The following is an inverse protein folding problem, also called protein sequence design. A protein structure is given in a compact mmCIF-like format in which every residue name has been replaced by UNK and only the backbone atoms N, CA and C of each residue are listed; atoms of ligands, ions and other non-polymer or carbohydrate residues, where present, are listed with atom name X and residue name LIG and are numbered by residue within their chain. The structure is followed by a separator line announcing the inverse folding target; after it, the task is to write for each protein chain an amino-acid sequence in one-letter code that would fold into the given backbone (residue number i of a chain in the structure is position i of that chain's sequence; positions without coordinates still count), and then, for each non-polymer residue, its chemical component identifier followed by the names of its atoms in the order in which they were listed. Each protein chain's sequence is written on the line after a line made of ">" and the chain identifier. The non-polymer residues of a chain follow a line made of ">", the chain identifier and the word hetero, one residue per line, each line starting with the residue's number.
data_IF_003112604469
#
_entry.id   IF_003112604469
#
_cell.length_a   1.000
_cell.length_b   1.000
_cell.length_c   1.000
_cell.angle_alpha   90.00
_cell.angle_beta   90.00
_cell.angle_gamma   90.00
#
_symmetry.space_group_name_H-M   'P 1'
#
loop_
_entity.id
_entity.type
_entity.pdbx_description
1 polymer ?
#
# COMPACT_ATOMS: atom_id res chain seq x y z
N UNK A 1 -30.54 44.88 20.05
CA UNK A 1 -28.93 45.33 19.21
C UNK A 1 -28.48 45.65 20.78
N UNK A 2 -27.11 45.01 20.67
CA UNK A 2 -25.67 45.19 21.62
C UNK A 2 -25.20 45.79 20.17
N UNK A 3 -24.46 46.71 20.80
CA UNK A 3 -23.43 48.10 19.89
C UNK A 3 -22.10 46.52 19.35
N UNK A 4 -21.79 46.82 18.52
CA UNK A 4 -20.99 46.22 17.20
C UNK A 4 -19.34 46.73 18.49
N UNK A 5 -18.12 45.86 18.66
CA UNK A 5 -16.81 45.95 19.16
C UNK A 5 -15.84 45.59 18.12
N UNK A 6 -15.09 46.43 18.17
CA UNK A 6 -13.85 46.95 16.68
C UNK A 6 -12.66 45.51 16.40
N UNK A 7 -12.67 45.86 15.02
CA UNK A 7 -12.11 45.23 14.31
C UNK A 7 -10.33 45.62 15.11
N UNK A 8 -9.67 44.93 15.23
CA UNK A 8 -8.15 45.14 15.32
C UNK A 8 -7.00 44.23 14.47
N UNK A 9 -6.72 44.53 13.26
CA UNK A 9 -5.98 44.34 12.37
C UNK A 9 -4.57 44.16 13.16
N UNK A 10 -3.22 43.44 12.58
CA UNK A 10 -2.21 43.11 13.00
C UNK A 10 -1.07 43.81 13.28
N UNK A 11 0.32 43.41 13.80
CA UNK A 11 1.16 44.14 13.50
C UNK A 11 2.03 42.62 13.32
N UNK A 12 2.44 42.54 11.88
CA UNK A 12 4.37 43.65 11.43
C UNK A 12 5.13 42.42 11.30
N UNK A 13 5.67 41.73 10.34
CA UNK A 13 6.70 41.44 9.54
C UNK A 13 8.06 41.40 10.53
N UNK A 14 8.89 40.98 11.12
CA UNK A 14 10.16 40.91 10.89
C UNK A 14 10.89 39.89 10.04
N UNK A 15 11.51 40.66 8.96
CA UNK A 15 12.49 40.08 8.02
C UNK A 15 13.96 39.51 8.71
N UNK A 16 14.51 38.74 8.61
CA UNK A 16 15.76 38.37 9.11
C UNK A 16 16.42 37.81 7.68
N UNK A 17 16.59 38.68 6.90
CA UNK A 17 17.86 38.30 5.97
C UNK A 17 19.58 37.89 6.59
N UNK A 18 19.66 36.75 6.27
CA UNK A 18 20.93 36.23 6.64
C UNK A 18 21.42 35.13 5.69
N UNK A 19 22.17 36.55 4.59
CA UNK A 19 22.83 35.83 3.04
C UNK A 19 24.15 35.38 3.93
N UNK A 20 24.91 34.41 4.12
CA UNK A 20 26.13 33.78 3.67
C UNK A 20 26.21 32.85 3.06
N UNK A 21 27.29 32.53 1.86
CA UNK A 21 27.72 31.61 1.12
C UNK A 21 28.53 30.71 1.95
N UNK A 22 28.07 29.01 0.95
CA UNK A 22 29.72 28.33 1.25
C UNK A 22 29.36 27.53 0.32
N UNK A 23 29.99 27.14 -0.55
CA UNK A 23 30.20 26.04 -1.78
C UNK A 23 31.03 25.02 -1.11
N UNK A 24 30.45 23.75 -1.59
CA UNK A 24 31.12 22.23 -1.49
C UNK A 24 30.43 21.53 -2.37
N UNK A 25 30.76 21.28 -3.61
CA UNK A 25 30.39 19.86 -4.31
C UNK A 25 31.35 19.17 -4.00
N UNK A 26 30.39 17.51 -2.71
CA UNK A 26 30.84 16.55 -2.69
C UNK A 26 30.54 15.76 -3.61
N UNK A 27 31.15 15.07 -4.80
CA UNK A 27 30.64 14.12 -5.73
C UNK A 27 30.36 12.69 -4.72
N UNK A 28 28.94 12.28 -5.23
CA UNK A 28 29.16 11.05 -4.99
C UNK A 28 28.20 10.53 -5.78
N UNK A 29 29.23 10.14 -6.78
CA UNK A 29 28.29 8.59 -7.54
C UNK A 29 28.03 7.32 -6.92
N UNK A 30 26.75 7.05 -7.50
CA UNK A 30 26.81 5.75 -6.76
C UNK A 30 24.95 5.45 -7.75
N UNK A 31 26.19 4.48 -8.39
CA UNK A 31 24.80 3.87 -9.38
C UNK A 31 24.49 2.92 -9.14
N UNK A 32 23.27 2.35 -9.17
CA UNK A 32 22.35 1.54 -8.54
C UNK A 32 23.24 0.17 -8.92
N UNK A 33 23.61 -1.10 -8.60
CA UNK A 33 23.74 -2.33 -9.56
C UNK A 33 23.04 -2.95 -9.66
N UNK A 34 22.99 -3.16 -11.12
CA UNK A 34 22.44 -3.60 -12.40
C UNK A 34 22.00 -4.98 -11.94
N UNK A 35 20.38 -5.38 -12.09
CA UNK A 35 19.59 -6.86 -12.13
C UNK A 35 20.63 -7.60 -12.63
N UNK A 36 21.27 -8.81 -12.64
CA UNK A 36 21.46 -9.58 -13.38
C UNK A 36 20.45 -10.60 -14.05
N UNK A 37 19.99 -11.05 -15.39
CA UNK A 37 19.25 -11.32 -15.90
C UNK A 37 19.25 -12.94 -15.46
N UNK A 38 18.07 -13.08 -15.29
CA UNK A 38 17.83 -14.76 -15.05
C UNK A 38 18.41 -15.49 -16.17
N UNK A 39 18.53 -16.96 -15.79
CA UNK A 39 18.76 -17.43 -16.40
C UNK A 39 17.81 -18.23 -17.63
N UNK A 40 18.20 -18.51 -18.53
CA UNK A 40 17.67 -18.83 -19.88
C UNK A 40 17.05 -20.42 -19.65
N UNK A 41 15.70 -20.61 -19.90
CA UNK A 41 15.59 -21.93 -19.67
C UNK A 41 16.33 -22.48 -21.13
N UNK A 42 16.87 -23.23 -21.20
CA UNK A 42 17.42 -24.13 -22.17
C UNK A 42 16.25 -25.56 -22.41
N UNK A 43 15.02 -25.76 -22.98
CA UNK A 43 14.85 -26.60 -23.52
C UNK A 43 15.33 -27.38 -24.60
N UNK A 44 16.64 -28.61 -23.86
CA UNK A 44 17.25 -28.95 -24.67
C UNK A 44 15.91 -31.12 -25.24
N UNK A 45 15.43 -30.53 -26.48
CA UNK A 45 15.12 -32.16 -26.55
C UNK A 45 15.99 -33.71 -26.79
N UNK A 46 15.84 -33.45 -25.94
CA UNK A 46 16.42 -35.32 -25.71
C UNK A 46 16.07 -36.48 -27.03
N UNK A 47 17.16 -36.60 -27.69
CA UNK A 47 17.21 -37.93 -28.76
C UNK A 47 16.79 -38.90 -28.26
N UNK A 48 15.90 -39.54 -28.65
CA UNK A 48 15.25 -41.15 -28.67
C UNK A 48 16.03 -41.89 -29.44
N UNK A 49 16.94 -42.61 -28.75
CA UNK A 49 17.53 -44.30 -29.01
C UNK A 49 16.48 -45.40 -29.20
N UNK A 50 16.17 -46.15 -29.87
CA UNK A 50 15.79 -47.49 -29.25
C UNK A 50 16.85 -48.14 -29.16
N UNK A 51 16.52 -48.73 -28.29
CA UNK A 51 16.97 -50.39 -27.54
C UNK A 51 15.56 -51.62 -27.41
N UNK A 52 15.78 -52.02 -27.87
CA UNK A 52 15.20 -53.91 -28.35
C UNK A 52 14.60 -54.13 -26.86
N UNK A 53 13.91 -54.79 -26.79
CA UNK A 53 12.99 -55.48 -25.62
C UNK A 53 13.49 -57.01 -24.72
N UNK A 54 14.08 -56.47 -23.72
CA UNK A 54 14.38 -57.51 -22.65
C UNK A 54 13.50 -57.84 -21.91
N UNK A 55 12.88 -58.59 -21.51
CA UNK A 55 11.91 -59.43 -20.71
C UNK A 55 12.80 -59.45 -19.80
N UNK A 56 12.19 -59.49 -18.52
CA UNK A 56 12.63 -59.58 -16.90
C UNK A 56 11.50 -59.71 -15.57
N UNK A 57 11.37 -60.22 -14.74
CA UNK A 57 10.03 -61.11 -14.15
C UNK A 57 9.71 -59.73 -13.09
N UNK A 58 8.13 -60.52 -12.57
CA UNK A 58 7.85 -59.70 -11.87
C UNK A 58 8.43 -59.06 -10.45
N UNK A 59 8.83 -58.21 -10.00
CA UNK A 59 9.17 -57.99 -8.75
C UNK A 59 8.08 -57.05 -7.72
N UNK A 60 8.34 -57.67 -6.87
CA UNK A 60 7.26 -57.16 -5.47
C UNK A 60 7.26 -55.90 -5.20
N UNK A 61 6.10 -55.05 -4.80
CA UNK A 61 6.07 -53.64 -4.14
C UNK A 61 7.03 -53.32 -3.35
N UNK A 62 8.18 -52.72 -3.08
CA UNK A 62 8.41 -52.15 -1.68
C UNK A 62 7.13 -51.37 -1.33
N UNK A 63 6.75 -51.09 0.21
CA UNK A 63 5.68 -50.18 0.68
C UNK A 63 6.56 -48.58 0.78
N UNK A 64 5.75 -48.03 -0.59
CA UNK A 64 6.13 -46.95 -0.56
C UNK A 64 6.32 -45.82 0.34
N UNK A 65 7.05 -45.18 1.10
CA UNK A 65 7.33 -43.83 1.07
C UNK A 65 7.10 -42.65 1.04
N UNK A 66 5.73 -42.36 0.86
CA UNK A 66 4.94 -41.44 0.01
C UNK A 66 6.37 -40.18 0.73
N UNK A 67 6.68 -39.43 -0.37
CA UNK A 67 7.42 -37.99 0.03
C UNK A 67 6.70 -36.97 0.96
N UNK A 68 7.20 -36.68 1.34
CA UNK A 68 6.70 -35.62 2.18
C UNK A 68 6.99 -34.54 1.59
N UNK A 69 6.08 -33.85 0.78
CA UNK A 69 6.46 -32.39 0.19
C UNK A 69 6.54 -31.36 1.16
N UNK A 70 7.15 -30.39 1.53
CA UNK A 70 7.17 -29.21 2.32
C UNK A 70 6.18 -28.45 2.40
N UNK A 71 5.53 -27.75 3.37
CA UNK A 71 4.27 -27.08 3.50
C UNK A 71 4.33 -25.77 2.86
N UNK A 72 3.49 -25.39 1.92
CA UNK A 72 3.49 -24.29 1.40
C UNK A 72 3.24 -23.19 2.21
N UNK A 73 4.19 -21.91 1.81
CA UNK A 73 3.85 -20.63 3.01
C UNK A 73 2.65 -20.19 2.83
N UNK A 74 2.15 -20.41 4.47
CA UNK A 74 0.70 -19.48 4.52
C UNK A 74 0.88 -18.24 4.02
N UNK A 75 -0.03 -17.34 3.11
CA UNK A 75 0.28 -15.91 3.49
C UNK A 75 0.28 -15.41 4.53
N UNK A 76 0.81 -14.28 5.07
CA UNK A 76 0.88 -13.78 6.45
C UNK A 76 -0.06 -12.70 6.24
N UNK A 77 -1.21 -12.52 7.13
CA UNK A 77 -2.05 -11.45 7.14
C UNK A 77 -1.39 -10.12 6.91
N UNK A 78 -1.96 -9.11 6.44
CA UNK A 78 -1.39 -7.83 6.46
C UNK A 78 0.06 -7.72 5.95
N UNK A 79 0.78 -8.53 5.37
CA UNK A 79 2.32 -7.90 4.68
C UNK A 79 1.73 -6.81 3.45
N UNK A 80 0.77 -7.88 2.40
CA UNK A 80 -0.05 -7.24 1.50
C UNK A 80 -1.14 -6.96 1.17
N UNK A 81 -1.66 -5.49 1.05
CA UNK A 81 -3.20 -5.26 1.59
C UNK A 81 -3.93 -5.63 -0.38
N UNK A 82 -4.92 -6.46 0.15
CA UNK A 82 -5.42 -6.54 -1.06
C UNK A 82 -7.66 -6.88 -1.07
N UNK A 83 -7.85 -6.48 -1.81
CA UNK A 83 -9.79 -6.35 -1.84
C UNK A 83 -9.53 -6.82 -0.53
N UNK A 84 -10.82 -6.15 0.26
CA UNK A 84 -11.71 -6.66 1.10
C UNK A 84 -12.54 -7.67 0.84
N UNK A 85 -12.82 -8.30 -0.26
CA UNK A 85 -13.69 -9.42 -0.07
C UNK A 85 -15.47 -8.93 0.24
N UNK A 86 -15.59 -7.29 -0.38
CA UNK A 86 -16.80 -6.85 0.08
C UNK A 86 -17.05 -6.45 1.32
N UNK A 87 -15.74 -6.76 1.89
CA UNK A 87 -16.62 -6.21 3.74
C UNK A 87 -14.76 -5.14 4.27
N UNK A 88 -15.11 -4.07 4.91
CA UNK A 88 -16.44 -2.89 4.46
C UNK A 88 -15.86 -2.73 3.32
N UNK A 89 -17.81 -2.04 2.88
CA UNK A 89 -18.15 -1.65 1.68
C UNK A 89 -17.42 -0.17 1.57
N UNK A 90 -17.33 0.48 0.15
CA UNK A 90 -17.08 1.73 -0.11
C UNK A 90 -18.31 2.57 0.72
N UNK A 91 -19.56 2.13 0.49
CA UNK A 91 -20.36 3.31 0.88
C UNK A 91 -20.26 2.97 2.61
N UNK A 92 -19.99 2.23 2.87
CA UNK A 92 -19.39 2.12 4.55
C UNK A 92 -18.88 2.91 4.92
N UNK A 93 -17.41 2.83 4.20
CA UNK A 93 -16.68 3.92 4.55
C UNK A 93 -17.27 5.77 4.37
N UNK A 94 -17.76 5.71 2.93
CA UNK A 94 -18.21 7.38 3.00
C UNK A 94 -19.36 7.30 3.82
N UNK A 95 -20.09 6.25 4.38
CA UNK A 95 -20.88 7.03 5.66
C UNK A 95 -20.50 7.07 6.95
N UNK A 96 -19.21 6.66 7.45
CA UNK A 96 -18.31 6.80 8.29
C UNK A 96 -18.06 8.20 8.59
N UNK A 97 -17.76 8.84 7.01
CA UNK A 97 -17.33 10.03 6.76
C UNK A 97 -18.07 11.22 6.53
N UNK A 98 -19.00 10.99 6.76
CA UNK A 98 -19.95 12.35 6.32
C UNK A 98 -20.46 12.96 7.56
N UNK A 99 -20.41 14.20 7.51
CA UNK A 99 -21.11 14.97 8.77
C UNK A 99 -19.41 15.29 9.27
N UNK A 100 -18.34 14.89 9.43
CA UNK A 100 -16.87 14.66 9.75
C UNK A 100 -16.12 15.64 8.60
N UNK A 101 -15.70 14.70 7.96
CA UNK A 101 -14.71 15.36 6.81
C UNK A 101 -15.50 15.66 5.65
N UNK A 102 -16.25 14.47 5.12
CA UNK A 102 -17.26 14.96 4.18
C UNK A 102 -18.35 15.64 4.35
N UNK A 103 -18.55 16.34 3.79
CA UNK A 103 -20.20 17.82 3.62
C UNK A 103 -21.22 16.52 3.46
N UNK A 104 -22.22 16.80 3.74
CA UNK A 104 -23.75 15.34 3.55
C UNK A 104 -23.95 15.64 2.21
N UNK A 105 -24.07 16.82 1.65
CA UNK A 105 -24.40 16.50 0.37
C UNK A 105 -23.21 16.62 -1.12
N UNK A 106 -22.17 16.37 -0.90
CA UNK A 106 -21.24 15.93 -2.07
C UNK A 106 -20.99 14.97 -2.63
N UNK A 107 -21.21 14.12 -3.92
CA UNK A 107 -20.79 13.34 -5.08
C UNK A 107 -19.59 12.53 -4.19
N UNK A 108 -19.45 11.49 -3.79
CA UNK A 108 -18.55 10.46 -3.97
C UNK A 108 -18.26 9.40 -4.27
N UNK A 109 -17.23 8.89 -4.77
CA UNK A 109 -16.99 7.53 -5.41
C UNK A 109 -15.99 7.40 -5.14
N UNK A 110 -15.53 5.48 -4.52
CA UNK A 110 -14.34 5.07 -4.25
C UNK A 110 -13.57 4.79 -6.21
N UNK A 111 -12.49 5.84 -5.87
CA UNK A 111 -11.94 5.30 -6.91
C UNK A 111 -10.63 3.48 -6.89
N UNK A 112 -10.49 3.64 -5.47
CA UNK A 112 -9.26 2.76 -4.97
C UNK A 112 -9.63 1.68 -3.81
N UNK A 113 -10.18 0.52 -3.56
CA UNK A 113 -10.51 -0.08 -2.57
C UNK A 113 -11.54 -0.55 -2.19
N UNK A 114 -12.38 -0.57 -0.31
CA UNK A 114 -11.29 -0.94 0.35
C UNK A 114 -10.37 -2.01 0.15
N UNK A 115 -9.04 -1.33 0.82
CA UNK A 115 -7.93 -2.85 0.64
C UNK A 115 -7.94 -2.89 1.88
N UNK A 116 -7.80 -4.23 2.07
CA UNK A 116 -7.73 -4.65 3.25
C UNK A 116 -5.92 -5.24 3.66
N UNK A 117 -5.67 -4.99 4.99
CA UNK A 117 -4.31 -5.91 5.60
C UNK A 117 -4.64 -5.98 6.69
N UNK A 118 -5.10 -7.23 7.23
CA UNK A 118 -5.11 -7.54 8.81
C UNK A 118 -6.73 -7.21 8.78
N UNK A 119 -6.71 -5.95 10.19
CA UNK A 119 -8.20 -5.34 10.73
C UNK A 119 -7.71 -3.98 10.09
N UNK A 120 -7.11 -3.76 9.39
CA UNK A 120 -7.30 -2.41 8.72
C UNK A 120 -7.33 -2.25 7.47
N UNK A 121 -7.75 -1.32 6.72
CA UNK A 121 -8.27 -1.08 5.20
C UNK A 121 -7.72 0.17 4.75
N UNK A 122 -7.33 0.44 3.51
CA UNK A 122 -7.28 1.53 3.04
C UNK A 122 -8.28 2.12 1.96
N UNK A 123 -9.04 3.09 1.29
CA UNK A 123 -9.80 3.18 0.60
C UNK A 123 -8.99 4.70 -0.08
N UNK A 124 -9.45 5.14 -1.59
CA UNK A 124 -9.15 6.38 -2.33
C UNK A 124 -10.77 6.87 -2.66
N UNK A 125 -11.01 7.88 -2.23
CA UNK A 125 -12.83 8.55 -2.89
C UNK A 125 -12.01 9.99 -3.75
N UNK A 126 -12.86 9.90 -5.16
CA UNK A 126 -12.81 10.99 -5.48
C UNK A 126 -13.81 11.77 -4.98
N UNK A 127 -13.71 13.18 -4.94
CA UNK A 127 -15.12 14.02 -3.92
C UNK A 127 -15.02 14.75 -5.18
N UNK A 128 -16.31 15.58 -5.73
CA UNK A 128 -16.47 16.14 -6.57
C UNK A 128 -16.23 17.26 -6.21
N UNK A 129 -15.33 18.06 -6.95
CA UNK A 129 -14.78 19.62 -6.85
C UNK A 129 -13.54 19.50 -5.75
N UNK A 130 -12.82 18.36 -5.72
CA UNK A 130 -11.79 18.45 -4.47
C UNK A 130 -10.78 17.61 -4.96
N UNK A 131 -9.66 17.37 -4.43
CA UNK A 131 -8.40 16.93 -4.99
C UNK A 131 -9.17 15.30 -3.97
N UNK A 132 -8.33 13.95 -4.65
CA UNK A 132 -8.74 12.59 -3.80
C UNK A 132 -8.47 12.82 -2.35
N UNK A 133 -9.31 12.39 -1.68
CA UNK A 133 -9.42 11.58 -0.46
C UNK A 133 -9.02 10.51 0.05
N UNK A 134 -7.47 10.13 0.68
CA UNK A 134 -7.47 8.91 0.78
C UNK A 134 -7.75 8.72 2.48
N UNK A 135 -8.27 7.11 2.87
CA UNK A 135 -8.56 7.21 3.76
C UNK A 135 -8.19 6.02 4.73
N UNK A 136 -8.01 5.70 5.70
CA UNK A 136 -7.21 4.87 6.44
C UNK A 136 -8.50 3.88 7.77
N UNK A 137 -9.19 3.05 7.70
CA UNK A 137 -9.84 2.91 8.73
C UNK A 137 -9.34 1.59 9.31
N UNK A 138 -10.10 1.09 10.63
CA UNK A 138 -9.35 -0.45 11.34
C UNK A 138 -11.08 -0.78 12.10
N UNK A 139 -10.88 -2.17 11.58
CA UNK A 139 -12.06 -3.01 12.24
C UNK A 139 -11.72 -3.17 14.14
N UNK A 140 -12.24 -2.34 14.53
CA UNK A 140 -12.49 -2.95 16.23
C UNK A 140 -13.40 -3.30 17.03
N UNK A 141 -13.72 -4.60 17.42
CA UNK A 141 -14.50 -5.46 18.18
C UNK A 141 -15.89 -5.23 17.34
N UNK A 142 -15.66 -5.80 15.36
CA UNK A 142 -16.21 -5.73 14.65
C UNK A 142 -17.04 -4.20 14.28
N UNK A 143 -16.59 -2.67 15.05
CA UNK A 143 -16.94 -1.68 14.49
C UNK A 143 -15.81 -1.20 13.56
N UNK A 144 -16.06 -0.32 12.35
CA UNK A 144 -15.37 0.45 11.67
C UNK A 144 -15.15 1.67 12.30
N UNK A 145 -13.41 1.92 12.80
CA UNK A 145 -13.21 3.25 13.49
C UNK A 145 -12.27 3.98 12.59
N UNK A 146 -12.59 5.42 12.23
CA UNK A 146 -12.20 6.02 11.56
C UNK A 146 -10.69 6.53 12.09
N UNK A 147 -9.54 6.32 11.66
CA UNK A 147 -7.33 6.24 12.07
C UNK A 147 -7.63 7.53 11.47
N UNK A 148 -7.69 7.69 10.26
CA UNK A 148 -7.05 9.30 9.51
C UNK A 148 -7.77 9.26 7.93
N UNK A 149 -7.98 10.60 7.55
CA UNK A 149 -8.57 10.52 6.45
C UNK A 149 -7.68 12.41 5.79
N UNK A 150 -7.46 11.86 4.53
CA UNK A 150 -6.87 13.46 3.94
C UNK A 150 -6.24 13.05 2.65
N UNK A 151 -5.71 13.93 2.13
CA UNK A 151 -4.58 13.94 1.03
C UNK A 151 -3.17 13.35 1.17
N UNK A 152 -3.25 13.25 2.56
CA UNK A 152 -2.02 12.48 3.45
C UNK A 152 -2.40 11.84 4.51
N UNK A 153 -2.37 10.99 4.74
CA UNK A 153 -2.82 9.61 5.59
C UNK A 153 -1.85 9.13 6.29
N UNK A 154 -0.32 9.03 6.23
CA UNK A 154 0.73 9.11 6.76
C UNK A 154 1.03 9.36 8.52
N UNK A 155 -0.23 9.28 9.53
CA UNK A 155 0.15 9.74 10.32
C UNK A 155 0.86 8.76 11.36
N UNK A 156 1.28 8.93 12.59
CA UNK A 156 2.22 8.67 13.55
C UNK A 156 1.23 7.24 14.09
N UNK A 157 0.08 7.22 14.27
CA UNK A 157 -0.82 5.75 14.44
C UNK A 157 -0.58 4.87 13.30
N UNK A 158 -0.66 5.32 11.97
CA UNK A 158 -0.57 4.53 10.85
C UNK A 158 1.13 4.07 10.62
N UNK A 159 1.92 4.65 10.73
CA UNK A 159 3.61 4.45 10.32
C UNK A 159 3.95 3.49 11.77
N UNK A 160 3.24 3.43 12.96
CA UNK A 160 3.67 2.70 14.05
C UNK A 160 2.97 1.25 14.42
N UNK A 161 1.34 1.41 13.92
CA UNK A 161 0.57 0.48 14.47
C UNK A 161 0.31 -0.39 13.06
N UNK A 162 -0.32 0.27 11.71
CA UNK A 162 -0.02 -0.48 10.99
C UNK A 162 0.20 -1.39 10.18
N UNK A 163 -0.42 -2.60 9.64
CA UNK A 163 -0.15 -3.28 8.85
C UNK A 163 1.24 -2.98 7.56
N UNK A 164 2.44 -3.45 7.32
CA UNK A 164 2.96 -3.33 6.35
C UNK A 164 2.56 -3.04 4.99
N UNK A 165 1.70 -3.56 4.50
CA UNK A 165 0.39 -3.38 3.42
C UNK A 165 -0.18 -2.20 3.85
N UNK A 166 -0.48 -1.63 4.56
CA UNK A 166 -1.14 -0.41 5.06
C UNK A 166 -0.14 0.55 4.84
N UNK A 167 0.67 0.86 5.35
CA UNK A 167 1.54 1.44 5.72
C UNK A 167 2.24 2.13 3.94
N UNK A 168 2.50 0.84 3.54
CA UNK A 168 2.91 1.33 1.90
C UNK A 168 2.10 2.03 0.91
N UNK A 169 0.56 1.67 1.34
CA UNK A 169 -0.28 2.55 0.59
C UNK A 169 -0.43 3.87 1.11
N UNK A 170 -0.29 4.11 2.67
CA UNK A 170 -0.93 5.30 3.09
C UNK A 170 0.95 5.98 3.48
N UNK A 171 2.05 5.99 3.69
CA UNK A 171 3.14 6.46 3.61
C UNK A 171 4.39 6.41 2.37
N UNK A 172 3.76 5.30 1.03
CA UNK A 172 4.87 5.38 -0.04
C UNK A 172 4.34 6.03 -1.02
N UNK A 173 2.74 6.46 -1.03
CA UNK A 173 1.88 7.07 -1.93
C UNK A 173 2.99 8.98 -2.62
N UNK A 174 3.41 9.46 -2.04
CA UNK A 174 4.26 10.35 -1.90
C UNK A 174 5.42 10.77 -2.82
N UNK A 175 6.20 9.18 -2.85
CA UNK A 175 7.51 9.42 -4.02
C UNK A 175 7.19 8.72 -5.16
N UNK A 176 5.86 8.80 -5.69
CA UNK A 176 5.38 8.33 -7.14
C UNK A 176 5.45 9.62 -7.81
N UNK A 177 5.45 11.41 -7.41
CA UNK A 177 4.61 12.05 -8.22
C UNK A 177 5.60 13.13 -8.45
N UNK A 178 6.96 12.83 -8.97
CA UNK A 178 7.50 14.05 -9.44
C UNK A 178 7.59 14.21 -11.61
N UNK A 179 6.97 14.19 -11.54
CA UNK A 179 7.03 14.64 -13.27
C UNK A 179 7.56 15.50 -13.29
N UNK A 180 9.05 15.46 -13.99
CA UNK A 180 10.09 16.58 -14.16
C UNK A 180 11.44 15.93 -13.85
N UNK A 181 11.76 15.05 -14.49
CA UNK A 181 13.87 15.48 -15.08
C UNK A 181 13.77 15.18 -16.50
#
# INVERSE_FOLDING_TARGET
>A
MPPDAPHRTPPRRLAVAGALLAVVPLAACGAPPEPAPAPAISSRPALVTPAAPTVAPPVTPPLGIAPTLPPTPSPTPGLVAVACAGRPSADRVVGLLRGRVLPRGVSVRATQGPLCAADWQYTVLAVTGHEELQVVTRTESAALRLVTAGTDVCSIEVRTVAPPGIRTLACDAGTGAVPGA
#
